data_IF_596834899999
#
_entry.id   IF_596834899999
#
_cell.length_a   1.000
_cell.length_b   1.000
_cell.length_c   1.000
_cell.angle_alpha   90.00
_cell.angle_beta   90.00
_cell.angle_gamma   90.00
#
_symmetry.space_group_name_H-M   'P 1'
#
loop_
_entity.id
_entity.type
_entity.pdbx_description
1 polymer ?
#
# COMPACT_ATOMS: atom_id res chain seq x y z
N UNK A 1 -89.56 17.54 -54.95
CA UNK A 1 -87.81 17.58 -55.08
C UNK A 1 -86.92 17.71 -53.66
N UNK A 2 -86.78 17.07 -53.27
CA UNK A 2 -85.82 17.37 -51.85
C UNK A 2 -84.69 16.98 -52.20
N UNK A 3 -84.11 18.00 -52.42
CA UNK A 3 -82.55 18.19 -52.34
C UNK A 3 -81.61 17.67 -51.24
N UNK A 4 -81.21 16.69 -51.45
CA UNK A 4 -80.06 16.08 -50.12
C UNK A 4 -79.31 16.91 -49.95
N UNK A 5 -78.93 17.34 -48.95
CA UNK A 5 -77.43 18.35 -48.62
C UNK A 5 -76.31 17.05 -48.12
N UNK A 6 -75.46 17.01 -48.65
CA UNK A 6 -73.91 16.63 -48.07
C UNK A 6 -73.23 17.19 -47.55
N UNK A 7 -73.11 16.50 -46.45
CA UNK A 7 -72.47 17.40 -45.10
C UNK A 7 -70.71 16.75 -45.61
N UNK A 8 -70.02 17.49 -45.69
CA UNK A 8 -68.85 17.18 -45.35
C UNK A 8 -68.73 16.82 -44.63
N UNK A 9 -67.15 15.63 -44.95
CA UNK A 9 -66.44 14.46 -43.32
C UNK A 9 -65.65 15.10 -43.30
N UNK A 10 -65.17 15.28 -42.11
CA UNK A 10 -63.99 15.91 -41.74
C UNK A 10 -62.94 15.16 -41.62
N UNK A 11 -62.03 15.74 -42.25
CA UNK A 11 -61.03 15.35 -42.38
C UNK A 11 -59.93 14.85 -41.37
N UNK A 12 -59.65 13.59 -41.52
CA UNK A 12 -58.88 12.74 -40.32
C UNK A 12 -57.85 13.44 -39.92
N UNK A 13 -57.49 14.40 -38.35
CA UNK A 13 -56.39 14.44 -37.89
C UNK A 13 -55.17 13.57 -38.08
N UNK A 14 -54.09 14.11 -38.79
CA UNK A 14 -53.17 13.54 -39.34
C UNK A 14 -52.35 13.30 -37.91
N UNK A 15 -52.31 12.04 -37.42
CA UNK A 15 -51.58 11.55 -35.94
C UNK A 15 -50.10 11.99 -36.43
N UNK A 16 -49.15 12.70 -35.61
CA UNK A 16 -48.00 13.07 -35.66
C UNK A 16 -47.12 11.40 -35.29
N UNK A 17 -46.55 10.56 -36.28
CA UNK A 17 -45.63 9.63 -36.19
C UNK A 17 -45.21 10.13 -34.24
N UNK A 18 -45.34 9.15 -33.09
CA UNK A 18 -45.01 9.56 -32.23
C UNK A 18 -43.38 9.19 -32.24
N UNK A 19 -42.54 10.02 -32.04
CA UNK A 19 -41.03 9.72 -32.29
C UNK A 19 -40.28 8.74 -30.84
N UNK A 20 -39.81 7.91 -31.70
CA UNK A 20 -39.43 6.56 -30.82
C UNK A 20 -38.53 6.95 -30.39
N UNK A 21 -38.64 6.62 -29.18
CA UNK A 21 -37.42 7.02 -27.82
C UNK A 21 -35.67 6.35 -28.47
N UNK A 22 -35.00 7.55 -28.82
CA UNK A 22 -33.85 7.82 -29.16
C UNK A 22 -33.33 6.76 -28.20
N UNK A 23 -32.75 5.63 -28.11
CA UNK A 23 -31.73 4.62 -27.19
C UNK A 23 -30.55 5.57 -27.08
N UNK A 24 -30.23 5.87 -25.80
CA UNK A 24 -28.72 6.31 -25.86
C UNK A 24 -27.73 5.04 -25.35
N UNK A 25 -27.60 4.99 -27.14
CA UNK A 25 -26.29 3.45 -26.65
C UNK A 25 -24.80 4.61 -27.22
N UNK A 26 -24.90 5.58 -27.41
CA UNK A 26 -23.38 6.63 -27.25
C UNK A 26 -22.93 6.94 -26.65
N UNK A 27 -23.42 6.97 -24.85
CA UNK A 27 -23.06 7.80 -24.17
C UNK A 27 -21.92 6.50 -22.99
N UNK A 28 -22.67 5.34 -23.08
CA UNK A 28 -22.01 4.22 -22.74
C UNK A 28 -21.11 3.30 -23.08
N UNK A 29 -20.38 4.08 -24.42
CA UNK A 29 -19.00 3.81 -25.31
C UNK A 29 -18.05 4.83 -24.77
N UNK A 30 -18.25 5.81 -24.68
CA UNK A 30 -17.53 7.21 -24.38
C UNK A 30 -17.34 7.53 -22.80
N UNK A 31 -18.15 6.42 -21.88
CA UNK A 31 -17.86 6.43 -20.65
C UNK A 31 -16.76 5.44 -20.43
N UNK A 32 -16.89 4.21 -21.09
CA UNK A 32 -16.04 3.12 -21.15
C UNK A 32 -14.66 3.77 -21.95
N UNK A 33 -14.89 4.72 -22.59
CA UNK A 33 -13.44 5.47 -23.03
C UNK A 33 -12.49 6.08 -22.00
N UNK A 34 -13.27 6.82 -21.23
CA UNK A 34 -12.84 7.96 -20.60
C UNK A 34 -12.49 6.96 -19.12
N UNK A 35 -13.27 5.89 -18.55
CA UNK A 35 -12.51 5.16 -17.78
C UNK A 35 -11.46 4.20 -18.07
N UNK A 36 -11.12 3.71 -19.15
CA UNK A 36 -9.86 3.06 -19.43
C UNK A 36 -8.82 3.81 -19.84
N UNK A 37 -9.31 5.35 -19.65
CA UNK A 37 -7.77 6.07 -19.39
C UNK A 37 -7.35 6.77 -18.34
N UNK A 38 -8.52 6.60 -17.43
CA UNK A 38 -8.74 6.89 -15.73
C UNK A 38 -7.79 5.61 -15.00
N UNK A 39 -8.23 4.52 -15.45
CA UNK A 39 -7.56 3.33 -15.19
C UNK A 39 -6.27 3.30 -14.25
N UNK A 40 -5.26 3.93 -15.62
CA UNK A 40 -3.71 3.37 -15.61
C UNK A 40 -3.57 4.65 -14.05
N UNK A 41 -3.87 5.25 -13.86
CA UNK A 41 -3.63 6.12 -12.81
C UNK A 41 -4.13 6.19 -11.91
N UNK A 42 -5.22 5.41 -11.78
CA UNK A 42 -5.78 5.15 -10.61
C UNK A 42 -5.09 3.61 -10.06
N UNK A 43 -4.00 2.48 -10.84
CA UNK A 43 -3.98 1.90 -10.71
C UNK A 43 -2.52 2.20 -10.10
N UNK A 44 -1.41 3.23 -10.59
CA UNK A 44 -0.26 4.14 -10.14
C UNK A 44 -0.90 4.39 -9.00
N UNK A 45 -1.92 5.18 -8.28
CA UNK A 45 -2.05 5.94 -7.42
C UNK A 45 -2.08 5.00 -6.17
N UNK A 46 -2.94 4.00 -6.56
CA UNK A 46 -3.39 2.28 -5.62
C UNK A 46 -1.92 1.35 -5.44
N UNK A 47 -1.32 1.37 -6.28
CA UNK A 47 0.60 1.10 -6.09
C UNK A 47 1.03 1.71 -4.92
N UNK A 48 1.53 3.07 -5.37
CA UNK A 48 1.79 4.41 -4.69
C UNK A 48 1.45 3.93 -3.07
N UNK A 49 0.46 4.13 -2.68
CA UNK A 49 -0.13 3.93 -1.65
C UNK A 49 0.23 2.50 -0.95
N UNK A 50 -0.05 1.21 -1.74
CA UNK A 50 0.23 0.15 -1.80
C UNK A 50 2.49 0.25 -0.72
N UNK A 51 2.69 0.36 -1.94
CA UNK A 51 4.25 0.94 -1.37
C UNK A 51 4.78 1.77 -0.40
N UNK A 52 3.81 3.07 -0.34
CA UNK A 52 4.02 3.39 1.48
C UNK A 52 3.66 2.57 2.54
N UNK A 53 2.38 1.45 2.38
CA UNK A 53 2.88 0.45 3.50
C UNK A 53 3.32 -0.49 3.83
N UNK A 54 4.28 -1.09 2.46
CA UNK A 54 4.60 -1.71 3.15
C UNK A 54 6.11 -1.33 3.71
N UNK A 55 6.72 0.29 2.87
CA UNK A 55 7.52 0.97 4.11
C UNK A 55 7.43 0.94 5.32
N UNK A 56 5.85 1.82 5.86
CA UNK A 56 5.63 1.97 6.99
C UNK A 56 6.02 0.95 7.35
N UNK A 57 5.34 -0.89 7.20
CA UNK A 57 5.45 -2.24 7.62
C UNK A 57 6.83 -2.33 8.06
N UNK A 58 7.79 -2.33 7.37
CA UNK A 58 9.47 -2.37 7.17
C UNK A 58 9.73 -1.75 7.94
N UNK A 59 9.37 -0.16 8.37
CA UNK A 59 10.31 0.69 9.29
C UNK A 59 9.46 -0.01 10.83
N UNK A 60 8.43 -0.21 11.16
CA UNK A 60 7.96 -0.73 12.22
C UNK A 60 8.84 -2.18 12.79
N UNK A 61 8.84 -2.75 11.40
CA UNK A 61 9.53 -4.53 11.87
C UNK A 61 11.20 -3.99 12.04
N UNK A 62 11.65 -2.91 11.19
CA UNK A 62 13.23 -2.58 11.98
C UNK A 62 13.44 -2.17 13.30
N UNK A 63 12.39 -1.22 13.67
CA UNK A 63 11.98 -0.72 14.85
C UNK A 63 12.21 -2.05 16.02
N UNK A 64 11.52 -3.07 16.07
CA UNK A 64 11.19 -4.44 16.71
C UNK A 64 12.48 -5.11 16.76
N UNK A 65 13.15 -5.03 15.60
CA UNK A 65 14.41 -6.05 15.06
C UNK A 65 15.15 -5.19 15.77
N UNK A 66 15.28 -3.92 16.06
CA UNK A 66 16.59 -3.03 16.62
C UNK A 66 16.60 -4.08 18.50
N UNK A 67 15.20 -3.20 18.87
CA UNK A 67 15.28 -3.64 20.18
C UNK A 67 15.44 -4.94 20.39
N UNK A 68 14.95 -6.10 19.75
CA UNK A 68 15.35 -7.84 20.20
C UNK A 68 16.76 -7.59 20.26
N UNK A 69 17.84 -6.83 19.32
CA UNK A 69 19.08 -7.43 19.25
C UNK A 69 19.51 -6.62 20.59
N UNK A 70 19.60 -5.39 21.07
CA UNK A 70 19.91 -4.46 22.02
C UNK A 70 19.45 -5.02 23.22
N UNK A 71 17.77 -5.89 23.51
CA UNK A 71 18.10 -6.75 24.51
C UNK A 71 19.01 -7.53 24.48
N UNK A 72 18.55 -9.03 23.57
CA UNK A 72 19.58 -10.41 24.12
C UNK A 72 21.37 -9.66 24.21
N UNK A 73 21.47 -8.67 23.45
CA UNK A 73 22.93 -7.97 23.98
C UNK A 73 23.14 -7.14 25.12
N UNK A 74 22.02 -7.03 25.91
CA UNK A 74 22.12 -6.70 27.40
C UNK A 74 21.99 -7.47 28.68
N UNK A 75 21.09 -9.18 27.61
CA UNK A 75 20.97 -9.99 28.95
C UNK A 75 22.42 -10.81 28.41
N UNK A 76 22.80 -10.82 30.10
CA UNK A 76 24.27 -11.85 29.97
C UNK A 76 24.02 -13.59 29.94
N UNK A 77 22.46 -14.04 29.31
CA UNK A 77 22.63 -15.13 28.67
C UNK A 77 22.78 -15.36 27.06
N UNK A 78 23.87 -15.56 27.11
CA UNK A 78 24.39 -15.96 26.01
C UNK A 78 23.98 -17.24 25.26
N UNK A 79 22.74 -17.67 25.34
CA UNK A 79 21.73 -18.14 24.55
C UNK A 79 21.27 -17.87 23.38
N UNK A 80 21.28 -16.74 22.76
CA UNK A 80 20.47 -15.89 21.69
C UNK A 80 21.58 -15.09 21.41
N UNK A 81 22.70 -15.02 20.16
CA UNK A 81 22.72 -14.21 18.76
C UNK A 81 22.04 -12.60 18.72
N UNK A 82 22.56 -11.66 19.06
CA UNK A 82 21.57 -10.32 18.94
C UNK A 82 20.94 -10.48 17.59
N UNK A 83 21.92 -11.18 16.49
CA UNK A 83 21.08 -10.80 15.02
C UNK A 83 20.29 -12.12 15.20
N UNK A 84 20.23 -13.02 15.33
CA UNK A 84 19.42 -14.28 15.76
C UNK A 84 18.01 -13.70 16.87
N UNK A 85 18.12 -13.02 17.94
CA UNK A 85 17.10 -12.46 18.31
C UNK A 85 16.41 -11.62 17.46
N UNK A 86 17.26 -10.30 16.71
CA UNK A 86 16.39 -9.56 15.58
C UNK A 86 15.55 -9.98 14.48
N UNK A 87 16.18 -11.27 13.83
CA UNK A 87 15.62 -12.02 13.15
C UNK A 87 14.28 -12.96 12.63
N UNK A 88 14.53 -13.65 14.45
CA UNK A 88 13.34 -14.04 15.28
C UNK A 88 12.09 -13.41 15.44
N UNK A 89 12.57 -11.66 15.82
CA UNK A 89 11.65 -11.04 16.54
C UNK A 89 10.60 -10.64 14.57
N UNK A 90 11.14 -10.96 13.73
CA UNK A 90 10.40 -9.93 12.65
C UNK A 90 9.72 -10.92 11.40
N UNK A 91 9.03 -11.10 10.95
CA UNK A 91 8.82 -12.08 9.73
C UNK A 91 9.57 -12.11 8.76
N UNK A 92 9.62 -13.14 8.26
CA UNK A 92 10.83 -14.35 7.34
C UNK A 92 11.30 -13.24 5.82
N UNK A 93 10.69 -12.32 5.01
CA UNK A 93 11.24 -11.65 4.44
C UNK A 93 11.52 -9.95 4.36
N UNK A 94 11.62 -9.55 5.80
CA UNK A 94 12.52 -8.61 6.71
C UNK A 94 13.92 -9.38 6.75
N UNK A 95 13.82 -10.24 7.89
CA UNK A 95 14.59 -10.74 8.29
C UNK A 95 15.77 -10.96 6.99
N UNK A 96 14.99 -11.14 6.41
CA UNK A 96 16.41 -11.68 4.46
C UNK A 96 16.56 -10.84 4.37
N UNK A 97 16.39 -9.37 4.19
CA UNK A 97 16.17 -8.22 3.66
C UNK A 97 16.67 -7.23 4.86
N UNK A 98 16.84 -7.48 5.98
CA UNK A 98 17.70 -6.75 7.06
C UNK A 98 19.14 -7.21 7.11
N UNK A 99 19.76 -5.91 8.12
CA UNK A 99 21.44 -6.02 7.98
C UNK A 99 21.47 -5.22 9.20
N UNK A 100 21.71 -6.10 10.40
CA UNK A 100 22.09 -5.67 11.60
C UNK A 100 23.50 -5.58 12.41
N UNK A 101 23.57 -4.32 12.44
CA UNK A 101 24.97 -3.62 12.70
C UNK A 101 25.13 -3.54 14.35
N UNK A 102 26.05 -3.52 15.03
CA UNK A 102 25.89 -3.28 16.37
C UNK A 102 26.82 -1.64 16.47
N UNK A 103 26.52 -1.20 17.59
CA UNK A 103 27.33 0.08 17.42
C UNK A 103 26.93 0.35 19.63
N UNK A 104 26.95 1.88 19.84
CA UNK A 104 27.24 2.12 20.86
C UNK A 104 28.84 2.08 21.47
N UNK A 105 28.54 3.26 22.50
CA UNK A 105 29.64 3.62 23.70
C UNK A 105 29.73 2.11 24.83
N UNK A 106 30.92 2.13 25.72
CA UNK A 106 31.11 1.27 26.97
C UNK A 106 29.77 1.57 27.78
N UNK A 107 29.20 0.29 28.01
CA UNK A 107 27.81 0.41 28.71
C UNK A 107 27.07 0.43 28.25
N UNK A 108 26.43 0.20 26.85
CA UNK A 108 25.47 0.21 26.11
C UNK A 108 25.16 -0.96 25.17
N UNK A 109 24.44 -1.56 24.56
CA UNK A 109 23.92 -2.39 23.85
C UNK A 109 22.78 -1.51 22.77
N UNK A 110 24.16 -0.73 21.77
CA UNK A 110 23.07 0.16 20.81
C UNK A 110 22.83 -0.87 19.32
N UNK A 111 21.87 -1.24 18.82
CA UNK A 111 21.68 -2.09 17.67
C UNK A 111 21.00 -1.42 16.56
N UNK A 112 21.56 -1.28 14.85
CA UNK A 112 20.81 -0.49 13.86
C UNK A 112 20.65 -1.93 13.08
N UNK A 113 19.24 -1.74 13.12
CA UNK A 113 18.97 -2.50 11.61
C UNK A 113 18.13 -1.94 10.52
N UNK A 114 19.09 -2.15 9.39
CA UNK A 114 18.70 -1.56 7.81
C UNK A 114 17.83 -2.57 7.12
N UNK A 115 16.52 -2.41 7.11
CA UNK A 115 15.65 -3.19 5.81
C UNK A 115 15.59 -3.02 4.92
N UNK A 116 15.74 -3.36 3.31
CA UNK A 116 15.70 -2.73 2.35
C UNK A 116 14.44 -2.91 1.55
N UNK A 117 13.88 -2.31 1.47
CA UNK A 117 12.23 -2.27 0.82
C UNK A 117 12.53 -2.64 -0.84
N UNK A 118 11.37 -4.01 -0.66
CA UNK A 118 11.19 -3.80 -2.57
C UNK A 118 10.37 -3.02 -3.10
N UNK A 119 10.81 -2.67 -4.25
CA UNK A 119 9.66 -1.91 -5.28
C UNK A 119 8.89 -2.59 -5.66
N UNK A 120 7.46 -2.56 -5.56
CA UNK A 120 6.91 -3.07 -6.50
C UNK A 120 5.89 -1.83 -7.41
N UNK A 121 6.80 -1.02 -8.05
CA UNK A 121 6.70 0.25 -8.62
C UNK A 121 7.09 -0.59 -10.23
N UNK A 122 6.65 -1.20 -11.21
CA UNK A 122 7.33 -1.45 -12.79
C UNK A 122 8.09 0.58 -12.56
N UNK A 123 9.48 -0.42 -13.31
CA UNK A 123 10.45 0.38 -13.89
C UNK A 123 11.12 1.32 -12.67
N UNK A 124 10.58 1.30 -11.03
CA UNK A 124 11.48 2.05 -10.31
C UNK A 124 12.07 0.97 -9.43
N UNK A 125 13.18 1.00 -9.40
CA UNK A 125 14.34 0.16 -8.63
C UNK A 125 14.67 0.59 -7.17
N UNK A 126 13.68 -0.37 -6.04
CA UNK A 126 14.05 0.62 -5.00
C UNK A 126 13.50 1.79 -4.64
N UNK A 127 12.58 1.81 -3.49
CA UNK A 127 12.20 2.97 -2.49
C UNK A 127 13.42 3.21 -1.29
N UNK A 128 14.81 2.74 -1.48
CA UNK A 128 16.08 2.76 -0.49
C UNK A 128 15.69 1.66 0.58
N UNK A 129 15.68 1.94 1.67
CA UNK A 129 16.03 1.33 3.05
C UNK A 129 15.13 1.91 3.87
N UNK A 130 15.09 1.30 4.95
CA UNK A 130 14.39 1.96 6.40
C UNK A 130 15.24 1.45 7.48
N UNK A 131 15.87 2.22 8.12
CA UNK A 131 17.31 1.91 9.36
C UNK A 131 16.75 2.63 10.78
N UNK A 132 16.49 1.80 11.74
CA UNK A 132 15.97 2.09 12.87
C UNK A 132 17.39 1.73 14.20
N UNK A 133 17.36 2.09 15.30
CA UNK A 133 18.29 2.24 16.12
C UNK A 133 17.81 1.76 17.85
N UNK A 134 17.93 1.26 18.42
CA UNK A 134 17.58 1.00 19.63
C UNK A 134 19.05 0.81 20.55
N UNK A 135 18.94 1.23 21.93
CA UNK A 135 19.74 1.60 22.64
C UNK A 135 19.33 0.49 24.07
N UNK A 136 20.23 -0.40 24.78
CA UNK A 136 19.78 -0.75 25.54
C UNK A 136 20.94 -0.90 26.93
N UNK A 137 20.80 -0.33 28.35
CA UNK A 137 22.15 0.09 28.69
C UNK A 137 22.28 -1.69 29.67
N UNK A 138 23.80 -1.73 29.26
CA UNK A 138 24.04 -2.67 29.69
C UNK A 138 24.35 -2.54 31.54
N UNK A 139 24.60 -4.03 32.18
CA UNK A 139 23.99 -4.24 34.09
C UNK A 139 25.86 -3.81 33.59
N UNK A 140 26.42 -2.83 34.20
CA UNK A 140 27.68 -2.80 34.84
C UNK A 140 28.02 -3.95 35.76
N UNK A 141 28.96 -4.81 35.53
CA UNK A 141 29.54 -5.48 36.42
C UNK A 141 29.84 -4.82 37.12
N UNK A 142 28.93 -4.80 38.12
CA UNK A 142 29.41 -4.31 40.31
C UNK A 142 30.03 -5.87 40.48
N UNK A 143 31.24 -5.46 40.70
CA UNK A 143 32.43 -5.98 41.25
C UNK A 143 31.92 -6.94 42.21
N UNK A 144 31.33 -8.68 41.89
CA UNK A 144 31.17 -9.57 42.60
C UNK A 144 32.37 -9.73 43.49
N UNK A 145 32.24 -9.92 44.74
CA UNK A 145 32.80 -10.24 45.54
C UNK A 145 33.56 -11.50 45.66
#
# INVERSE_FOLDING_TARGET
ARAARRLPRPRGAGGRPAAAPRTPTRDRGQAAIEYLGFLPILLLVGLAGFQLGVAAYAAQQAGTAARAAARAASDDDETTTPEAAAQAAVSDWVAKRSIVTPGGADGEATYTVTVTIPSVVPFWNGLGSVTKTATMPRPEEEDRP
#
